data_IF_603599690881
#
_entry.id   IF_603599690881
#
_cell.length_a   1.000
_cell.length_b   1.000
_cell.length_c   1.000
_cell.angle_alpha   90.00
_cell.angle_beta   90.00
_cell.angle_gamma   90.00
#
_symmetry.space_group_name_H-M   'P 1'
#
loop_
_entity.id
_entity.type
_entity.pdbx_description
1 polymer ?
#
# COMPACT_ATOMS: atom_id res chain seq x y z
N UNK A 1 7.34 29.83 -10.90
CA UNK A 1 8.27 29.27 -10.30
C UNK A 1 7.20 28.28 -9.01
N UNK A 2 7.08 26.95 -9.47
CA UNK A 2 6.38 25.92 -8.43
C UNK A 2 6.94 26.05 -7.39
N UNK A 3 6.68 26.33 -6.02
CA UNK A 3 6.73 26.14 -4.72
C UNK A 3 7.29 24.68 -4.06
N UNK A 4 8.45 24.78 -3.62
CA UNK A 4 8.68 23.25 -3.29
C UNK A 4 8.25 23.08 -1.92
N UNK A 5 7.52 23.79 -1.36
CA UNK A 5 6.92 23.99 0.33
C UNK A 5 5.78 22.78 -0.43
N UNK A 6 5.44 21.80 -1.19
CA UNK A 6 4.45 21.16 -1.38
C UNK A 6 5.54 19.82 -2.23
N UNK A 7 5.18 18.73 -1.68
CA UNK A 7 5.46 17.23 -1.77
C UNK A 7 3.81 16.95 -2.15
N UNK A 8 4.17 15.99 -3.45
CA UNK A 8 2.96 15.82 -4.07
C UNK A 8 2.19 14.89 -3.16
N UNK A 9 0.83 15.07 -2.90
CA UNK A 9 0.00 14.46 -1.78
C UNK A 9 0.34 12.55 -2.38
N UNK A 10 0.32 12.24 -3.71
CA UNK A 10 0.51 10.76 -3.61
C UNK A 10 1.91 10.09 -3.35
N UNK A 11 2.85 10.64 -2.99
CA UNK A 11 3.91 10.60 -2.07
C UNK A 11 4.11 9.47 -1.34
N UNK A 12 2.82 9.62 -0.57
CA UNK A 12 2.37 8.60 0.26
C UNK A 12 2.27 6.90 0.05
N UNK A 13 2.11 7.05 -1.32
CA UNK A 13 2.39 5.33 -1.45
C UNK A 13 3.67 5.07 -1.72
N UNK A 14 4.52 5.87 -2.06
CA UNK A 14 5.85 5.79 -1.65
C UNK A 14 6.16 5.15 -0.28
N UNK A 15 5.82 6.26 0.49
CA UNK A 15 6.31 6.55 2.25
C UNK A 15 5.73 4.78 2.68
N UNK A 16 4.66 4.09 2.14
CA UNK A 16 3.93 2.81 2.62
C UNK A 16 4.81 2.07 1.82
N UNK A 17 5.01 1.94 0.66
CA UNK A 17 5.68 1.20 0.15
C UNK A 17 7.46 1.19 0.57
N UNK A 18 8.03 1.91 1.22
CA UNK A 18 9.59 2.14 1.79
C UNK A 18 9.12 0.86 3.62
N UNK A 19 8.09 1.35 4.05
CA UNK A 19 7.73 1.03 5.72
C UNK A 19 7.56 -0.76 5.74
N UNK A 20 6.39 -1.03 4.10
CA UNK A 20 6.15 -2.19 4.04
C UNK A 20 7.47 -3.10 3.46
N UNK A 21 8.38 -2.30 2.32
CA UNK A 21 9.65 -3.12 2.50
C UNK A 21 10.63 -3.51 3.36
N UNK A 22 10.93 -2.49 3.94
CA UNK A 22 11.63 -2.63 5.59
C UNK A 22 10.97 -3.90 6.39
N UNK A 23 9.81 -3.65 6.50
CA UNK A 23 8.93 -5.33 7.72
C UNK A 23 9.40 -6.52 6.48
N UNK A 24 9.70 -6.21 5.47
CA UNK A 24 9.62 -7.67 4.24
C UNK A 24 11.00 -8.05 4.71
N UNK A 25 11.95 -7.04 4.44
CA UNK A 25 13.63 -7.24 4.35
C UNK A 25 13.74 -7.83 5.80
N UNK A 26 12.93 -7.76 7.04
CA UNK A 26 13.58 -7.45 7.63
C UNK A 26 14.22 -8.84 8.51
N UNK A 27 14.48 -9.82 7.98
CA UNK A 27 14.87 -11.40 8.37
C UNK A 27 16.10 -11.65 7.43
N UNK A 28 16.14 -10.64 6.52
CA UNK A 28 17.52 -10.51 5.83
C UNK A 28 18.58 -9.69 6.98
N UNK A 29 17.95 -8.61 7.61
CA UNK A 29 18.80 -8.12 8.25
C UNK A 29 17.78 -6.82 8.96
N UNK A 30 17.63 -6.84 10.43
CA UNK A 30 17.22 -5.68 11.09
C UNK A 30 16.97 -4.39 11.03
N UNK A 31 18.75 -3.93 9.89
CA UNK A 31 19.39 -2.81 9.60
C UNK A 31 18.53 -2.34 8.43
N UNK A 32 17.65 -3.16 7.73
CA UNK A 32 17.16 -2.79 6.56
C UNK A 32 15.95 -1.86 7.15
N UNK A 33 14.79 -2.77 8.36
CA UNK A 33 13.72 -1.75 8.75
C UNK A 33 14.25 -0.69 9.12
N UNK A 34 15.27 -0.86 9.75
CA UNK A 34 15.42 0.78 10.63
C UNK A 34 15.98 1.69 9.51
N UNK A 35 16.90 1.39 8.07
CA UNK A 35 17.13 2.11 7.62
C UNK A 35 15.72 2.80 6.59
N UNK A 36 15.37 1.76 5.94
CA UNK A 36 13.57 2.04 5.02
C UNK A 36 12.97 2.76 6.11
N UNK A 37 12.86 2.44 7.25
CA UNK A 37 11.66 3.26 8.73
C UNK A 37 12.13 4.69 8.61
N UNK A 38 13.53 5.22 8.47
CA UNK A 38 14.08 6.22 8.64
C UNK A 38 13.90 7.23 7.24
N UNK A 39 13.89 6.69 6.70
CA UNK A 39 14.05 7.32 5.10
C UNK A 39 12.27 7.51 4.83
N UNK A 40 11.34 6.88 5.07
CA UNK A 40 10.08 6.78 4.90
C UNK A 40 9.64 7.71 5.66
N UNK A 41 9.91 8.10 6.88
CA UNK A 41 9.97 8.99 8.30
C UNK A 41 10.08 10.16 7.68
N UNK A 42 11.29 10.27 7.19
CA UNK A 42 11.53 11.85 6.39
C UNK A 42 10.78 12.23 5.41
N UNK A 43 10.63 11.26 4.62
CA UNK A 43 9.50 11.73 3.61
C UNK A 43 8.09 11.75 4.29
N UNK A 44 7.61 11.26 5.06
CA UNK A 44 6.29 11.38 5.57
C UNK A 44 6.30 12.76 6.58
N UNK A 45 7.23 12.86 7.16
CA UNK A 45 7.42 14.29 7.80
C UNK A 45 7.04 15.63 6.63
N UNK A 46 8.03 15.08 5.92
CA UNK A 46 7.70 16.28 4.72
C UNK A 46 6.48 16.48 4.24
N UNK A 47 6.37 15.44 4.01
CA UNK A 47 4.76 15.26 3.33
C UNK A 47 3.54 15.94 4.44
N UNK A 48 3.89 15.84 5.45
CA UNK A 48 2.60 16.40 7.01
C UNK A 48 3.15 17.77 7.04
N UNK A 49 4.43 18.52 6.31
CA UNK A 49 4.25 19.64 6.75
C UNK A 49 4.23 20.39 5.57
N UNK A 50 4.10 19.66 4.44
CA UNK A 50 3.87 20.63 3.33
C UNK A 50 1.73 20.86 2.99
N UNK A 51 1.57 19.41 3.47
CA UNK A 51 0.09 19.71 3.85
C UNK A 51 -0.64 20.51 4.80
N UNK A 52 0.24 20.91 5.78
CA UNK A 52 -0.15 21.59 7.12
C UNK A 52 0.49 23.08 6.54
N UNK A 53 1.10 23.63 5.94
CA UNK A 53 1.48 24.68 5.25
C UNK A 53 0.67 25.26 4.33
N UNK A 54 0.10 24.19 3.57
CA UNK A 54 -0.77 24.28 2.35
C UNK A 54 -2.17 23.74 2.07
N UNK A 55 -2.87 23.95 3.70
CA UNK A 55 -3.91 23.35 4.09
C UNK A 55 -5.20 23.26 2.44
N UNK A 56 -5.13 24.90 1.85
CA UNK A 56 -6.15 25.32 0.81
C UNK A 56 -5.79 24.56 -0.55
N UNK A 57 -4.74 24.19 -1.13
CA UNK A 57 -4.07 23.61 -2.23
C UNK A 57 -4.57 22.04 -2.32
N UNK A 58 -3.89 21.57 -0.92
CA UNK A 58 -4.16 20.14 -0.18
C UNK A 58 -5.39 19.24 -0.32
N UNK A 59 -6.68 20.89 0.14
CA UNK A 59 -7.95 20.33 0.05
C UNK A 59 -8.19 19.98 -1.65
N UNK A 60 -7.86 20.97 -2.50
CA UNK A 60 -8.45 21.39 -3.96
C UNK A 60 -7.44 20.14 -4.40
N UNK A 61 -6.62 19.22 -4.01
CA UNK A 61 -5.83 18.06 -4.61
C UNK A 61 -6.60 16.96 -4.39
N UNK A 62 -7.21 17.13 -3.03
CA UNK A 62 -8.30 16.03 -2.30
C UNK A 62 -9.02 15.63 -3.17
N UNK A 63 -10.14 17.24 -4.08
CA UNK A 63 -10.89 16.88 -4.61
C UNK A 63 -10.94 16.12 -6.26
N UNK A 64 -9.67 16.02 -6.17
CA UNK A 64 -9.20 14.65 -7.89
C UNK A 64 -9.65 13.42 -7.09
N UNK A 65 -10.60 12.24 -7.70
CA UNK A 65 -10.58 11.03 -7.36
C UNK A 65 -9.40 10.50 -7.32
N UNK A 66 -8.69 10.70 -8.15
CA UNK A 66 -7.18 9.58 -8.52
C UNK A 66 -6.23 10.21 -7.17
N UNK A 67 -6.27 11.10 -7.13
CA UNK A 67 -5.04 11.77 -5.78
C UNK A 67 -6.00 11.40 -4.36
N UNK A 68 -7.66 11.38 -4.14
CA UNK A 68 -7.56 11.37 -3.03
C UNK A 68 -8.01 9.63 -2.73
N UNK A 69 -8.05 9.04 -4.04
CA UNK A 69 -8.12 7.51 -3.71
C UNK A 69 -6.76 7.23 -3.24
N UNK A 70 -5.63 7.39 -4.02
CA UNK A 70 -4.19 7.18 -3.73
C UNK A 70 -3.57 7.43 -2.19
N UNK A 71 -4.47 8.59 -1.95
CA UNK A 71 -3.79 9.13 -0.91
C UNK A 71 -4.42 8.52 0.85
N UNK A 72 -5.24 7.50 0.32
CA UNK A 72 -5.40 6.73 1.30
C UNK A 72 -4.24 5.92 1.85
N UNK A 73 -2.94 5.57 1.02
CA UNK A 73 -1.91 5.38 1.39
C UNK A 73 -1.04 6.27 2.66
N UNK A 74 -1.24 7.11 2.59
CA UNK A 74 -1.46 7.90 4.00
C UNK A 74 -1.10 7.46 5.40
N UNK A 75 -2.61 6.79 5.22
CA UNK A 75 -3.33 6.40 6.99
C UNK A 75 -3.02 4.54 6.55
N UNK A 76 -2.58 3.94 5.82
CA UNK A 76 -2.22 2.95 5.43
C UNK A 76 -0.72 2.78 6.03
N UNK A 77 0.32 4.05 6.04
CA UNK A 77 1.45 4.16 6.41
C UNK A 77 1.63 4.65 7.62
N UNK A 78 0.64 5.04 8.01
CA UNK A 78 0.21 5.05 10.00
C UNK A 78 0.51 4.07 10.55
N UNK A 79 -0.57 3.21 10.40
CA UNK A 79 -0.36 1.84 11.13
C UNK A 79 0.59 1.00 11.03
N UNK A 80 1.34 0.40 9.35
CA UNK A 80 2.23 0.17 9.35
C UNK A 80 3.38 0.83 10.08
N UNK A 81 3.92 2.21 10.53
CA UNK A 81 4.39 2.49 11.31
C UNK A 81 4.37 2.66 12.62
N UNK A 82 3.20 1.88 12.93
CA UNK A 82 2.67 1.52 14.45
C UNK A 82 3.82 0.63 14.76
N UNK A 83 3.72 -0.82 13.80
CA UNK A 83 4.70 -1.58 14.13
C UNK A 83 6.46 -1.33 14.31
N UNK A 84 6.49 0.05 13.79
CA UNK A 84 7.98 0.59 13.76
C UNK A 84 8.02 1.22 15.13
N UNK A 85 7.21 1.68 15.56
CA UNK A 85 7.27 2.42 16.77
C UNK A 85 7.15 1.31 18.13
N UNK A 86 6.97 -0.23 18.10
CA UNK A 86 6.95 -1.29 18.79
C UNK A 86 8.75 -1.99 18.82
N UNK A 87 9.38 -1.73 17.91
CA UNK A 87 10.16 -2.16 17.71
C UNK A 87 11.57 -1.40 19.32
N UNK A 88 10.76 -0.22 19.48
CA UNK A 88 11.50 0.40 21.25
C UNK A 88 10.51 0.24 21.95
N UNK A 89 9.98 -1.04 22.69
CA UNK A 89 9.48 -1.60 23.13
C UNK A 89 9.94 -1.50 24.60
N UNK A 90 11.38 -1.93 24.38
CA UNK A 90 12.01 -2.00 25.95
C UNK A 90 12.65 -0.84 26.44
N UNK A 91 12.07 0.30 25.44
CA UNK A 91 11.73 2.16 26.45
C UNK A 91 10.71 2.39 27.27
N UNK A 92 9.98 1.71 27.20
CA UNK A 92 8.81 1.19 28.42
C UNK A 92 7.20 1.38 27.76
N UNK A 93 6.36 0.99 28.51
CA UNK A 93 5.04 0.81 28.27
C UNK A 93 4.55 1.92 27.38
N UNK A 94 4.54 3.34 27.86
CA UNK A 94 4.33 4.24 27.43
C UNK A 94 4.55 3.94 25.44
N UNK A 95 5.84 3.62 25.08
CA UNK A 95 5.86 2.67 23.38
C UNK A 95 4.65 1.98 22.54
N UNK A 96 4.03 1.37 23.92
CA UNK A 96 3.45 0.13 23.53
C UNK A 96 1.88 1.04 23.51
N UNK A 97 1.74 1.97 24.30
CA UNK A 97 -0.04 3.00 24.48
C UNK A 97 0.25 3.61 22.98
N UNK A 98 1.23 4.58 22.61
CA UNK A 98 1.48 5.34 21.47
C UNK A 98 1.75 4.56 19.92
N UNK A 99 2.52 3.52 20.06
CA UNK A 99 1.90 2.31 18.63
C UNK A 99 0.27 2.51 18.80
N UNK A 100 0.10 1.83 19.45
CA UNK A 100 -1.56 1.41 19.41
C UNK A 100 -2.94 2.85 18.93
N UNK A 101 -2.32 3.83 19.64
CA UNK A 101 -2.96 5.23 19.92
C UNK A 101 -2.48 5.46 17.91
N UNK A 102 -1.03 5.43 17.46
CA UNK A 102 -1.12 5.50 15.97
C UNK A 102 -1.87 4.99 15.35
N UNK A 103 -2.05 3.44 15.42
CA UNK A 103 -2.64 2.79 14.82
C UNK A 103 -4.68 2.90 14.85
N UNK A 104 -4.81 3.09 16.06
CA UNK A 104 -6.24 3.28 15.85
C UNK A 104 -6.56 4.81 15.49
N UNK A 105 -5.38 5.77 15.65
CA UNK A 105 -5.52 7.47 14.65
C UNK A 105 -6.28 6.97 12.98
N UNK A 106 -4.76 6.52 12.62
CA UNK A 106 -4.66 5.78 11.57
C UNK A 106 -6.16 4.98 10.96
N UNK A 107 -6.43 3.84 10.91
CA UNK A 107 -7.63 3.07 11.50
C UNK A 107 -8.80 4.40 11.22
N UNK A 108 -8.81 5.02 11.93
CA UNK A 108 -10.78 5.54 12.12
C UNK A 108 -10.51 7.08 11.12
N UNK A 109 -9.01 7.67 11.07
CA UNK A 109 -8.67 8.41 9.98
C UNK A 109 -9.30 7.81 7.97
N UNK A 110 -8.70 6.58 8.43
CA UNK A 110 -8.93 5.64 6.99
C UNK A 110 -10.31 5.68 6.45
N UNK A 111 -11.06 5.24 7.75
CA UNK A 111 -12.59 5.22 7.52
C UNK A 111 -13.01 6.17 7.48
N UNK A 112 -13.12 7.82 8.05
CA UNK A 112 -13.52 8.52 7.79
C UNK A 112 -13.41 9.00 5.92
N UNK A 113 -11.75 9.05 5.78
CA UNK A 113 -11.48 9.35 4.13
C UNK A 113 -12.26 8.24 3.43
N UNK A 114 -12.16 7.00 3.64
CA UNK A 114 -13.10 6.43 2.74
C UNK A 114 -14.63 6.60 2.87
N UNK A 115 -15.51 7.23 3.52
CA UNK A 115 -17.17 7.51 3.85
C UNK A 115 -16.92 8.81 3.53
N UNK A 116 -16.13 9.56 3.31
CA UNK A 116 -16.37 10.83 2.73
C UNK A 116 -15.65 10.67 1.01
N UNK A 117 -15.10 9.93 0.50
CA UNK A 117 -14.68 9.97 -0.59
C UNK A 117 -16.43 8.95 -1.48
N UNK A 118 -16.51 8.06 -0.69
CA UNK A 118 -18.06 7.43 -0.93
C UNK A 118 -19.40 8.42 -1.40
N UNK A 119 -18.92 9.20 -0.28
CA UNK A 119 -20.33 10.47 -0.45
C UNK A 119 -20.00 11.06 -1.23
N UNK A 120 -18.78 11.30 -2.07
CA UNK A 120 -18.60 12.26 -2.64
C UNK A 120 -18.78 11.79 -4.20
N UNK A 121 -18.39 10.23 -4.38
CA UNK A 121 -17.57 9.76 -5.97
C UNK A 121 -19.16 8.39 -6.07
N UNK A 122 -19.04 7.41 -4.90
CA UNK A 122 -19.58 6.33 -5.33
C UNK A 122 -21.60 6.96 -5.16
N UNK A 123 -21.84 7.79 -4.52
CA UNK A 123 -23.60 8.40 -5.02
C UNK A 123 -23.47 9.02 -6.19
N UNK A 124 -22.75 9.31 -6.97
CA UNK A 124 -22.73 9.89 -8.43
C UNK A 124 -21.60 9.36 -9.26
N UNK A 125 -21.88 8.03 -8.82
CA UNK A 125 -20.80 6.96 -9.71
C UNK A 125 -20.38 7.23 -11.53
N UNK A 126 -19.12 7.51 -11.74
CA UNK A 126 -18.58 7.39 -13.26
C UNK A 126 -17.59 6.73 -13.54
N UNK A 127 -17.61 6.15 -14.50
CA UNK A 127 -16.32 5.54 -15.00
C UNK A 127 -15.75 6.42 -15.41
N UNK A 128 -15.89 8.20 -15.57
CA UNK A 128 -14.48 9.03 -15.93
C UNK A 128 -14.13 9.02 -14.36
N UNK A 129 -14.86 8.81 -13.07
CA UNK A 129 -14.09 8.97 -12.00
C UNK A 129 -13.42 7.96 -11.05
N UNK A 130 -13.78 6.43 -11.85
CA UNK A 130 -12.98 5.47 -11.62
C UNK A 130 -11.56 5.39 -11.69
N UNK A 131 -10.59 5.05 -11.14
CA UNK A 131 -9.12 4.53 -11.01
C UNK A 131 -8.51 3.49 -10.64
N UNK A 132 -7.70 3.15 -10.94
CA UNK A 132 -7.21 1.02 -10.50
C UNK A 132 -7.04 1.50 -8.97
N UNK A 133 -6.26 2.64 -8.16
CA UNK A 133 -6.61 3.08 -7.09
C UNK A 133 -7.70 3.02 -6.42
N UNK A 134 -8.59 3.09 -6.43
CA UNK A 134 -10.26 2.88 -6.04
C UNK A 134 -9.74 1.30 -5.53
N UNK A 135 -9.22 0.64 -5.77
CA UNK A 135 -8.78 -0.83 -4.75
C UNK A 135 -7.97 -0.53 -3.50
N UNK A 136 -7.16 0.57 -3.66
CA UNK A 136 -5.83 1.25 -2.55
C UNK A 136 -7.34 1.61 -1.57
N UNK A 137 -7.83 2.43 -2.08
CA UNK A 137 -8.82 2.96 -0.89
C UNK A 137 -9.80 2.05 -0.24
N UNK A 138 -10.62 0.82 -1.18
CA UNK A 138 -11.56 0.31 -0.56
C UNK A 138 -10.66 -1.05 0.14
N UNK A 139 -10.09 -1.68 -0.54
CA UNK A 139 -9.19 -2.69 0.00
C UNK A 139 -8.55 -2.41 1.12
N UNK A 140 -7.90 -1.21 0.58
CA UNK A 140 -6.41 -0.69 1.66
C UNK A 140 -6.45 -0.50 3.47
N UNK A 141 -8.06 -0.57 3.68
CA UNK A 141 -8.02 -0.24 5.25
C UNK A 141 -7.52 -2.80 5.56
N UNK A 142 -7.41 -2.80 4.57
CA UNK A 142 -7.13 -4.75 4.82
C UNK A 142 -5.57 -4.75 5.85
N UNK A 143 -4.81 -3.26 5.53
CA UNK A 143 -3.76 -3.64 6.40
C UNK A 143 -4.05 -3.38 7.96
N UNK A 144 -5.15 -3.05 8.31
CA UNK A 144 -5.63 -3.64 9.40
C UNK A 144 -5.66 -5.14 10.01
N UNK A 145 -6.38 -5.76 8.90
CA UNK A 145 -5.63 -7.46 9.00
C UNK A 145 -4.48 -7.78 9.35
N UNK A 146 -3.33 -6.86 8.46
CA UNK A 146 -2.34 -8.02 8.08
C UNK A 146 -1.14 -6.98 9.42
N UNK A 147 -1.77 -6.11 9.94
CA UNK A 147 -1.07 -5.37 11.26
C UNK A 147 -2.25 -6.04 12.13
N UNK A 148 -3.00 -7.21 12.64
CA UNK A 148 -3.93 -7.58 13.37
C UNK A 148 -2.83 -8.08 14.90
N UNK A 149 -1.94 -9.17 14.48
CA UNK A 149 -0.77 -9.50 15.11
C UNK A 149 -0.16 -8.22 15.88
N UNK A 150 0.52 -7.19 15.77
CA UNK A 150 0.84 -6.26 16.45
C UNK A 150 -0.27 -5.17 17.03
N UNK A 151 -1.55 -4.93 16.54
CA UNK A 151 -2.32 -3.85 17.33
C UNK A 151 -3.22 -4.77 18.25
N UNK A 152 -2.86 -6.01 18.17
CA UNK A 152 -3.50 -7.31 19.01
C UNK A 152 -5.54 -6.99 18.35
N UNK A 153 -5.56 -6.61 17.44
CA UNK A 153 -7.15 -6.52 16.99
C UNK A 153 -7.70 -7.71 15.86
N UNK A 154 -7.46 -8.43 16.47
CA UNK A 154 -8.07 -9.90 15.51
C UNK A 154 -9.33 -10.31 14.91
N UNK A 155 -10.04 -9.08 15.70
CA UNK A 155 -11.85 -9.39 15.19
C UNK A 155 -11.86 -8.22 14.22
N UNK A 156 -11.41 -7.24 14.82
CA UNK A 156 -11.26 -6.31 13.78
C UNK A 156 -10.47 -6.81 12.05
N UNK A 157 -9.48 -7.27 12.17
CA UNK A 157 -8.84 -8.18 11.40
C UNK A 157 -9.30 -8.55 10.23
N UNK A 158 -10.40 -9.68 11.24
CA UNK A 158 -11.11 -10.40 10.63
C UNK A 158 -12.63 -9.75 9.61
N UNK A 159 -13.38 -9.08 10.51
CA UNK A 159 -13.92 -8.13 9.80
C UNK A 159 -13.74 -7.62 9.07
N UNK A 160 -12.64 -6.89 8.50
CA UNK A 160 -12.04 -6.25 7.76
C UNK A 160 -11.17 -7.14 6.23
N UNK A 161 -11.04 -8.42 7.08
CA UNK A 161 -10.92 -9.34 5.64
C UNK A 161 -11.63 -9.64 5.09
N UNK A 162 -12.68 -10.20 5.39
CA UNK A 162 -14.11 -9.95 4.72
C UNK A 162 -14.60 -9.50 4.01
N UNK A 163 -14.76 -8.08 4.38
CA UNK A 163 -15.08 -6.40 3.59
C UNK A 163 -14.30 -6.63 2.47
N UNK A 164 -12.83 -6.38 2.46
CA UNK A 164 -11.81 -6.41 1.40
C UNK A 164 -12.00 -7.28 0.54
N UNK A 165 -12.52 -8.48 1.09
CA UNK A 165 -12.52 -9.83 0.17
C UNK A 165 -13.14 -9.57 -0.89
N UNK A 166 -15.00 -9.46 -0.40
CA UNK A 166 -15.86 -8.90 -0.70
C UNK A 166 -15.93 -7.55 -2.11
N UNK A 167 -14.92 -6.39 -1.55
CA UNK A 167 -14.88 -5.16 -2.21
C UNK A 167 -13.68 -5.39 -3.45
N UNK A 168 -12.78 -6.87 -3.10
CA UNK A 168 -12.13 -6.86 -4.52
C UNK A 168 -12.68 -7.91 -5.48
N UNK A 169 -13.87 -8.46 -5.19
CA UNK A 169 -14.33 -9.41 -6.11
C UNK A 169 -15.11 -8.25 -6.80
N UNK A 170 -16.01 -7.12 -6.17
CA UNK A 170 -16.71 -6.57 -6.65
C UNK A 170 -15.70 -5.43 -7.50
N UNK A 171 -15.18 -4.97 -7.05
CA UNK A 171 -14.12 -3.96 -7.49
C UNK A 171 -13.34 -4.48 -9.06
N UNK A 172 -12.67 -5.90 -8.70
CA UNK A 172 -11.52 -5.74 -9.72
C UNK A 172 -12.24 -5.97 -11.47
N UNK A 173 -13.54 -6.46 -11.53
CA UNK A 173 -13.74 -6.43 -13.00
C UNK A 173 -14.24 -4.90 -13.23
N UNK A 174 -14.49 -3.61 -12.94
CA UNK A 174 -14.74 -2.37 -12.90
C UNK A 174 -13.13 -1.62 -13.16
N UNK A 175 -12.54 -2.14 -12.63
CA UNK A 175 -11.16 -1.70 -12.61
C UNK A 175 -10.35 -1.97 -14.36
N UNK A 176 -10.62 -3.41 -14.22
CA UNK A 176 -10.01 -3.67 -15.62
C UNK A 176 -10.95 -3.35 -16.84
N UNK A 177 -11.96 -3.25 -16.46
CA UNK A 177 -12.93 -2.66 -17.95
C UNK A 177 -12.18 -0.77 -18.14
N UNK A 178 -12.12 -0.49 -16.64
CA UNK A 178 -11.57 0.97 -17.00
C UNK A 178 -9.92 1.21 -17.58
N UNK A 179 -8.96 -0.04 -17.07
CA UNK A 179 -7.83 -0.38 -17.24
C UNK A 179 -7.30 -0.37 -18.58
N UNK A 180 -8.14 -1.20 -19.29
CA UNK A 180 -8.23 -1.87 -20.00
C UNK A 180 -8.83 -2.12 -21.93
N UNK A 181 -10.00 -1.62 -21.14
CA UNK A 181 -11.22 -1.28 -22.64
C UNK A 181 -11.35 0.26 -22.58
N UNK A 182 -12.07 1.18 -21.69
CA UNK A 182 -11.69 2.55 -21.97
C UNK A 182 -10.59 3.20 -21.46
N UNK A 183 -9.21 3.13 -20.67
CA UNK A 183 -7.96 3.15 -21.13
C UNK A 183 -7.38 4.36 -20.13
N UNK A 184 -6.56 4.13 -19.72
CA UNK A 184 -5.90 5.65 -18.96
C UNK A 184 -4.89 6.92 -19.47
N UNK A 185 -5.28 7.89 -18.99
CA UNK A 185 -4.05 8.70 -19.30
C UNK A 185 -2.62 8.56 -19.28
N UNK A 186 -1.64 8.50 -20.26
CA UNK A 186 -0.64 8.07 -20.27
C UNK A 186 0.25 8.28 -18.26
N UNK A 187 0.16 9.82 -18.55
CA UNK A 187 0.49 9.99 -17.27
C UNK A 187 -0.21 9.29 -15.90
N UNK A 188 -1.21 8.87 -15.86
CA UNK A 188 -2.23 7.73 -14.80
C UNK A 188 -1.35 6.27 -15.41
N UNK A 189 -1.18 5.71 -16.05
CA UNK A 189 -1.07 4.38 -16.32
C UNK A 189 0.01 3.80 -15.42
N UNK A 190 0.73 3.86 -14.27
CA UNK A 190 1.79 3.54 -13.45
C UNK A 190 0.29 3.27 -12.58
N UNK A 191 -0.83 3.81 -12.06
CA UNK A 191 -1.82 3.30 -11.36
C UNK A 191 -2.35 1.93 -11.40
N UNK A 192 -2.14 1.68 -12.73
CA UNK A 192 -2.20 0.73 -13.07
C UNK A 192 -1.90 -1.03 -12.38
N UNK A 193 -0.42 -0.77 -11.53
CA UNK A 193 -0.10 -1.51 -10.72
C UNK A 193 -0.77 -1.86 -9.42
N UNK A 194 -1.92 -0.81 -9.16
CA UNK A 194 -2.64 -1.09 -8.10
C UNK A 194 -3.48 -2.21 -7.87
N UNK A 195 -3.89 -2.82 -9.23
CA UNK A 195 -4.79 -3.95 -9.00
C UNK A 195 -4.16 -5.13 -8.94
N UNK A 196 -2.87 -5.40 -8.65
CA UNK A 196 -2.11 -6.71 -7.82
C UNK A 196 -2.00 -6.56 -6.26
N UNK A 197 -2.66 -5.35 -5.82
CA UNK A 197 -2.26 -5.27 -4.50
C UNK A 197 -3.24 -5.98 -3.39
N UNK A 198 -4.75 -5.64 -4.15
CA UNK A 198 -5.81 -6.45 -3.29
C UNK A 198 -5.73 -7.28 -2.73
N UNK A 199 -6.12 -8.59 -3.55
CA UNK A 199 -5.51 -10.21 -3.27
C UNK A 199 -4.18 -10.75 -2.53
N UNK A 200 -3.46 -9.59 -2.36
CA UNK A 200 -2.43 -10.01 -1.93
C UNK A 200 -2.69 -9.34 -0.32
N UNK A 201 -2.60 -7.92 -0.63
CA UNK A 201 -3.50 -7.60 0.96
C UNK A 201 -3.81 -8.84 2.06
N UNK A 202 -5.20 -8.98 1.42
CA UNK A 202 -6.42 -9.70 1.67
C UNK A 202 -5.39 -11.21 1.92
N UNK A 203 -4.95 -12.04 1.09
CA UNK A 203 -4.04 -13.24 1.67
C UNK A 203 -3.24 -12.46 2.80
N UNK A 204 -2.51 -12.05 2.77
CA UNK A 204 -1.68 -11.40 3.72
C UNK A 204 -2.34 -11.13 5.26
N UNK A 205 -3.26 -11.08 5.10
CA UNK A 205 -4.47 -10.42 6.19
C UNK A 205 -5.39 -11.08 6.86
N UNK A 206 -5.30 -12.91 5.82
CA UNK A 206 -5.90 -13.83 6.51
C UNK A 206 -4.29 -14.64 7.18
N UNK A 207 -3.66 -14.76 6.55
CA UNK A 207 -2.94 -15.48 7.43
C UNK A 207 -2.50 -14.71 9.30
N UNK A 208 -2.66 -13.56 9.06
CA UNK A 208 -2.19 -12.64 10.45
C UNK A 208 -3.28 -12.50 11.43
N UNK A 209 -4.62 -12.53 10.39
CA UNK A 209 -5.89 -12.12 11.23
C UNK A 209 -6.38 -13.59 12.30
N UNK A 210 -6.69 -15.11 11.30
CA UNK A 210 -6.96 -16.07 11.50
C UNK A 210 -5.91 -16.93 12.39
N UNK A 211 -6.69 -17.25 13.17
CA UNK A 211 -5.54 -18.20 14.40
C UNK A 211 -5.30 -19.88 13.56
N UNK A 212 -6.14 -20.48 12.48
CA UNK A 212 -6.31 -21.51 11.64
C UNK A 212 -6.58 -21.06 10.13
N UNK A 213 -6.69 -20.59 9.15
CA UNK A 213 -6.70 -19.94 8.26
C UNK A 213 -7.40 -21.66 7.55
N UNK A 214 -8.46 -21.41 6.70
CA UNK A 214 -8.57 -22.22 5.77
C UNK A 214 -7.58 -22.81 4.41
N UNK A 215 -6.89 -23.83 4.80
CA UNK A 215 -5.97 -24.54 3.35
C UNK A 215 -6.31 -24.29 2.39
N UNK A 216 -7.67 -24.26 1.94
CA UNK A 216 -8.38 -24.55 0.39
C UNK A 216 -8.22 -23.01 -0.07
N UNK A 217 -8.79 -22.22 1.44
CA UNK A 217 -9.38 -20.37 0.95
C UNK A 217 -7.88 -20.02 0.69
N UNK A 218 -6.84 -20.62 1.58
CA UNK A 218 -5.50 -19.82 1.39
C UNK A 218 -4.71 -20.05 0.09
N UNK A 219 -5.07 -21.11 -0.31
CA UNK A 219 -4.24 -22.05 -1.85
C UNK A 219 -4.53 -20.70 -2.68
N UNK A 220 -6.21 -20.99 -2.36
CA UNK A 220 -7.25 -20.09 -3.77
C UNK A 220 -6.72 -18.25 -4.08
N UNK A 221 -6.47 -18.28 -2.59
CA UNK A 221 -6.22 -16.27 -2.33
C UNK A 221 -4.51 -16.58 -3.12
N UNK A 222 -3.52 -17.34 -2.72
CA UNK A 222 -2.23 -17.25 -3.50
C UNK A 222 -2.79 -17.50 -4.55
N UNK A 223 -3.18 -18.20 -5.46
CA UNK A 223 -3.26 -18.34 -6.69
C UNK A 223 -4.02 -17.20 -7.52
N UNK A 224 -4.50 -16.45 -6.53
CA UNK A 224 -5.50 -15.31 -7.45
C UNK A 224 -4.55 -14.26 -7.36
N UNK A 225 -3.62 -13.89 -6.21
CA UNK A 225 -3.00 -13.16 -5.61
C UNK A 225 -1.42 -12.66 -6.76
N UNK A 226 -1.04 -14.56 -7.19
CA UNK A 226 0.09 -14.44 -8.24
C UNK A 226 -0.11 -14.20 -9.07
N UNK A 227 -1.46 -14.91 -10.06
CA UNK A 227 -1.68 -14.76 -11.27
C UNK A 227 -1.77 -13.12 -11.19
N UNK A 228 -2.77 -11.95 -10.39
CA UNK A 228 -2.74 -10.79 -10.62
C UNK A 228 -0.89 -9.81 -10.60
N UNK A 229 -0.37 -10.49 -9.57
CA UNK A 229 1.66 -10.00 -9.49
C UNK A 229 1.63 -10.25 -11.01
N UNK A 230 1.71 -11.29 -11.56
CA UNK A 230 2.28 -11.84 -12.76
C UNK A 230 2.28 -10.94 -14.18
N UNK A 231 0.75 -10.73 -13.74
CA UNK A 231 -0.39 -9.95 -15.11
C UNK A 231 0.12 -8.52 -15.13
N UNK A 232 0.60 -8.22 -13.84
CA UNK A 232 1.12 -6.07 -13.38
C UNK A 232 2.15 -6.56 -13.62
N UNK A 233 3.28 -7.31 -13.44
CA UNK A 233 4.64 -7.45 -13.54
C UNK A 233 5.55 -7.57 -15.35
N UNK A 234 4.52 -8.14 -15.69
CA UNK A 234 5.08 -8.03 -17.44
C UNK A 234 4.87 -6.70 -17.86
N UNK A 235 3.95 -5.95 -17.18
CA UNK A 235 3.87 -4.27 -17.66
C UNK A 235 4.38 -3.45 -17.36
N UNK A 236 5.37 -3.73 -15.63
CA UNK A 236 5.88 -2.85 -15.26
C UNK A 236 7.24 -2.08 -16.24
N UNK A 237 8.07 -2.89 -16.31
CA UNK A 237 9.12 -2.26 -17.21
C UNK A 237 8.81 -1.47 -18.49
N UNK A 238 7.16 -1.71 -19.07
CA UNK A 238 6.99 -0.65 -20.43
C UNK A 238 6.12 0.29 -19.18
N UNK A 239 5.79 0.46 -18.14
CA UNK A 239 5.53 1.83 -17.42
C UNK A 239 6.75 2.15 -16.88
N UNK A 240 7.47 1.71 -16.14
CA UNK A 240 8.72 2.60 -15.48
C UNK A 240 9.50 3.25 -16.56
N UNK A 241 9.69 3.22 -18.08
CA UNK A 241 10.21 3.66 -19.42
C UNK A 241 10.20 4.87 -19.24
N UNK A 242 8.52 5.39 -19.08
CA UNK A 242 8.24 6.76 -19.20
C UNK A 242 9.01 7.60 -18.64
N UNK A 243 8.46 8.71 -18.88
CA UNK A 243 8.59 9.76 -17.69
C UNK A 243 8.25 10.21 -16.22
N UNK A 244 9.12 10.58 -15.71
CA UNK A 244 8.89 10.50 -13.76
C UNK A 244 7.56 11.39 -13.38
N UNK A 245 6.40 10.51 -13.22
CA UNK A 245 5.38 11.27 -12.24
C UNK A 245 4.94 11.02 -11.06
N UNK A 246 4.87 11.92 -10.49
CA UNK A 246 4.49 11.22 -8.66
C UNK A 246 3.33 10.48 -8.47
N UNK A 247 2.79 9.94 -9.50
CA UNK A 247 1.93 8.28 -9.98
C UNK A 247 3.16 6.83 -9.76
N UNK A 248 3.96 7.30 -10.27
CA UNK A 248 5.31 6.25 -9.85
C UNK A 248 5.04 5.64 -8.38
N UNK A 249 4.45 6.19 -7.38
CA UNK A 249 4.39 5.78 -6.46
C UNK A 249 3.46 4.78 -6.30
N UNK A 250 3.07 4.21 -7.45
CA UNK A 250 1.91 3.24 -7.74
C UNK A 250 2.44 1.86 -7.35
N UNK A 251 4.14 1.87 -8.17
CA UNK A 251 4.88 0.86 -8.41
C UNK A 251 5.41 0.13 -6.94
N UNK A 252 5.16 1.25 -5.60
CA UNK A 252 5.75 0.46 -4.35
C UNK A 252 4.61 -0.50 -3.64
N UNK A 253 4.16 -0.16 -2.87
CA UNK A 253 3.47 -1.06 -2.36
C UNK A 253 2.90 -2.06 -2.91
N UNK A 254 1.76 -2.41 -3.87
CA UNK A 254 0.83 -3.13 -4.47
C UNK A 254 2.73 -4.49 -5.18
N UNK A 255 3.30 -4.24 -5.15
CA UNK A 255 4.63 -5.30 -5.61
C UNK A 255 5.24 -5.68 -4.18
N UNK A 256 5.37 -4.87 -3.05
CA UNK A 256 5.73 -5.27 -2.06
C UNK A 256 4.57 -6.50 -1.05
N UNK A 257 3.34 -5.80 -0.70
CA UNK A 257 2.40 -6.94 -0.75
C UNK A 257 2.31 -7.90 -1.29
N UNK A 258 2.46 -8.13 -2.17
CA UNK A 258 2.87 -9.29 -3.40
C UNK A 258 3.59 -9.79 -2.61
N UNK A 259 4.90 -9.77 -2.80
CA UNK A 259 5.78 -10.47 -1.86
C UNK A 259 5.60 -10.72 -0.78
N UNK A 260 5.10 -9.99 0.03
CA UNK A 260 4.65 -10.36 1.58
C UNK A 260 3.73 -11.29 1.66
N UNK A 261 2.44 -11.22 0.85
CA UNK A 261 1.57 -12.53 1.13
C UNK A 261 2.34 -13.55 0.54
N UNK A 262 2.99 -13.88 -0.43
CA UNK A 262 3.58 -15.12 -0.43
C UNK A 262 4.55 -15.86 0.19
N UNK A 263 5.00 -14.84 0.99
CA UNK A 263 6.17 -15.24 2.03
C UNK A 263 5.41 -15.85 3.38
N UNK A 264 4.17 -14.66 3.82
CA UNK A 264 3.72 -15.59 5.41
C UNK A 264 2.78 -16.86 4.42
N UNK A 265 2.63 -16.72 3.24
CA UNK A 265 1.61 -18.04 3.18
C UNK A 265 2.07 -19.19 3.09
N UNK A 266 3.27 -19.38 2.47
CA UNK A 266 4.86 -20.24 2.08
C UNK A 266 4.95 -20.84 3.85
N UNK A 267 5.17 -19.84 4.50
CA UNK A 267 5.38 -20.01 5.87
C UNK A 267 4.78 -20.79 6.43
N UNK A 268 3.38 -20.06 6.48
CA UNK A 268 2.25 -21.17 7.10
C UNK A 268 1.58 -22.71 6.89
N UNK A 269 2.01 -22.13 5.41
CA UNK A 269 1.61 -23.78 4.96
C UNK A 269 2.29 -24.77 4.56
N UNK A 270 4.20 -24.15 5.49
CA UNK A 270 5.30 -25.23 4.97
C UNK A 270 5.74 -25.97 4.08
N UNK A 271 5.03 -24.90 2.65
CA UNK A 271 5.68 -25.66 1.42
C UNK A 271 6.89 -26.21 1.34
N UNK A 272 6.90 -27.00 -0.11
CA UNK A 272 8.64 -27.30 0.16
C UNK A 272 9.72 -26.41 -0.54
N UNK A 273 10.80 -25.99 -0.35
CA UNK A 273 12.22 -25.61 -0.35
C UNK A 273 12.16 -24.72 -1.91
N UNK A 274 11.51 -25.59 -2.79
CA UNK A 274 11.50 -25.40 -4.38
C UNK A 274 10.72 -24.31 -4.74
N UNK A 275 9.75 -23.95 -3.73
CA UNK A 275 8.76 -22.62 -3.87
C UNK A 275 9.65 -21.54 -3.64
N UNK A 276 10.39 -21.28 -2.27
CA UNK A 276 11.45 -20.36 -1.85
C UNK A 276 11.99 -19.64 -2.92
N UNK A 277 12.16 -20.41 -3.66
CA UNK A 277 13.09 -19.60 -5.27
C UNK A 277 11.86 -18.22 -5.58
N UNK A 278 10.55 -19.14 -5.80
CA UNK A 278 9.79 -17.47 -6.16
C UNK A 278 9.56 -16.27 -5.32
N UNK A 279 9.81 -16.51 -3.95
CA UNK A 279 9.96 -15.61 -2.44
C UNK A 279 10.62 -14.76 -2.90
N UNK A 280 12.17 -15.30 -3.09
CA UNK A 280 13.34 -14.41 -2.96
C UNK A 280 13.07 -13.74 -4.11
N UNK A 281 12.85 -14.49 -5.59
CA UNK A 281 12.64 -13.51 -6.62
C UNK A 281 11.19 -12.48 -6.85
N UNK A 282 10.28 -12.67 -6.12
CA UNK A 282 9.26 -11.64 -5.90
C UNK A 282 10.37 -9.92 -4.74
N UNK A 283 10.96 -10.85 -3.42
CA UNK A 283 11.78 -9.67 -2.79
C UNK A 283 12.78 -8.91 -4.23
N UNK A 284 13.31 -9.76 -4.47
CA UNK A 284 14.42 -9.31 -5.24
C UNK A 284 13.92 -8.14 -6.51
N UNK A 285 12.67 -8.26 -7.04
CA UNK A 285 12.22 -8.01 -8.09
C UNK A 285 11.62 -6.39 -7.59
N UNK A 286 10.91 -6.45 -6.59
CA UNK A 286 10.23 -5.58 -5.86
C UNK A 286 11.49 -4.78 -4.78
N UNK A 287 12.22 -5.15 -4.28
CA UNK A 287 12.84 -4.23 -4.12
C UNK A 287 13.68 -3.38 -4.81
N UNK A 288 14.52 -3.86 -6.36
CA UNK A 288 14.83 -2.76 -7.09
C UNK A 288 14.04 -2.39 -7.53
N UNK A 289 12.51 -2.24 -8.00
CA UNK A 289 11.52 -1.30 -8.35
C UNK A 289 11.29 -0.23 -7.47
N UNK A 290 11.26 -0.34 -6.07
CA UNK A 290 11.23 0.23 -4.83
C UNK A 290 12.47 1.32 -4.53
N UNK A 291 13.50 1.04 -4.77
CA UNK A 291 14.50 1.50 -4.92
C UNK A 291 14.92 3.15 -6.10
N UNK A 292 14.42 1.99 -6.99
CA UNK A 292 14.23 2.87 -8.61
C UNK A 292 13.52 3.85 -8.19
N UNK A 293 12.39 3.62 -8.06
CA UNK A 293 10.89 4.76 -7.71
C UNK A 293 11.33 5.62 -6.46
N UNK A 294 12.08 5.12 -5.40
CA UNK A 294 12.87 6.10 -4.38
C UNK A 294 13.35 6.87 -5.23
N UNK A 295 14.41 6.70 -5.59
CA UNK A 295 15.55 7.82 -6.60
C UNK A 295 15.38 8.58 -7.36
N UNK A 296 14.25 8.32 -8.01
CA UNK A 296 13.45 9.01 -9.18
C UNK A 296 12.65 10.23 -8.19
N UNK A 297 12.23 9.70 -7.37
CA UNK A 297 11.65 10.42 -6.13
C UNK A 297 12.47 11.35 -5.54
N UNK A 298 13.60 11.60 -5.04
CA UNK A 298 14.88 12.20 -4.53
C UNK A 298 14.62 13.27 -6.02
N UNK A 299 15.88 12.80 -6.79
CA UNK A 299 15.79 13.41 -8.37
C UNK A 299 14.66 14.54 -8.65
N UNK A 300 13.33 14.21 -8.70
CA UNK A 300 12.18 14.94 -8.59
C UNK A 300 12.45 16.10 -7.94
N UNK A 301 12.06 15.46 -6.76
CA UNK A 301 12.24 16.65 -5.68
C UNK A 301 13.63 17.49 -5.48
N UNK A 302 14.69 17.27 -5.68
CA UNK A 302 16.28 17.90 -5.73
C UNK A 302 15.47 19.30 -7.31
N UNK A 303 14.81 18.72 -8.49
CA UNK A 303 15.09 19.81 -9.74
C UNK A 303 14.01 20.91 -9.14
N UNK A 304 13.28 20.44 -8.10
CA UNK A 304 12.06 21.42 -7.91
C UNK A 304 12.53 22.24 -7.07
N UNK A 305 14.14 21.99 -6.19
CA UNK A 305 14.84 23.31 -5.35
C UNK A 305 15.81 24.38 -6.40
#
# INVERSE_FOLDING_TARGET
>A
MKNWEKPPLVMAGLVLGLLALGNLLEEYGTYFRYCLGLVALVFWIFLIKGILKNKKESRRELSNPLIASVFTTFFMAGMILSTYILLFRSLGIWVAILSKGVWWLSFIALIIHMAIFSWKYLRHFSMANLFPSWSVLYVGIGVASLTAPISGQFTIGKIVFWYGFIATLVLLPFLFIKAYKIGLPSAVKPNITTICAPMSLITAGYVNSFVSPNRGLLLLLIVMAQFLYFFILFQVPKLLIGDFTPGFSAFTFPLVISATSLKLSIQHLSLPVDIQGLVHFEIGTTTLIVMIVMVRYIFFLRRTI
#
